data_IF_534100644434
#
_entry.id   IF_534100644434
#
_cell.length_a   1.000
_cell.length_b   1.000
_cell.length_c   1.000
_cell.angle_alpha   90.00
_cell.angle_beta   90.00
_cell.angle_gamma   90.00
#
_symmetry.space_group_name_H-M   'P 1'
#
loop_
_entity.id
_entity.type
_entity.pdbx_description
1 polymer ?
#
# COMPACT_ATOMS: atom_id res chain seq x y z
N UNK A 1 -0.59 -14.22 0.66
CA UNK A 1 -1.95 -14.50 0.11
C UNK A 1 -3.07 -14.69 1.30
N UNK A 2 -3.97 -14.09 1.26
CA UNK A 2 -4.96 -14.45 1.87
C UNK A 2 -5.85 -15.81 0.62
N UNK A 3 -6.26 -17.03 1.83
CA UNK A 3 -6.73 -18.18 1.44
C UNK A 3 -8.19 -17.84 0.93
N UNK A 4 -8.46 -17.78 -0.08
CA UNK A 4 -9.93 -17.58 -0.54
C UNK A 4 -10.20 -16.60 -1.27
N UNK A 5 -9.12 -15.31 -1.11
CA UNK A 5 -9.62 -13.81 -0.93
C UNK A 5 -8.91 -13.84 -2.92
N UNK A 6 -10.37 -13.58 -3.85
CA UNK A 6 -10.10 -13.29 -5.74
C UNK A 6 -9.47 -11.80 -5.35
N UNK A 7 -9.65 -10.67 -4.54
CA UNK A 7 -8.92 -9.60 -5.04
C UNK A 7 -6.99 -9.78 -4.37
N UNK A 8 -7.00 -10.53 -3.94
CA UNK A 8 -5.84 -10.88 -3.24
C UNK A 8 -4.77 -11.49 -4.16
N UNK A 9 -5.53 -12.26 -4.87
CA UNK A 9 -5.16 -13.20 -6.19
C UNK A 9 -4.81 -12.11 -7.46
N UNK A 10 -5.92 -11.31 -7.66
CA UNK A 10 -5.67 -10.27 -8.59
C UNK A 10 -4.21 -9.31 -8.63
N UNK A 11 -4.26 -8.75 -7.18
CA UNK A 11 -3.54 -7.84 -6.82
C UNK A 11 -2.01 -8.49 -6.81
N UNK A 12 -1.96 -9.95 -7.12
CA UNK A 12 -0.84 -10.77 -7.19
C UNK A 12 -0.35 -10.95 -8.83
N UNK A 13 -1.66 -11.70 -9.07
CA UNK A 13 -1.46 -11.89 -10.47
C UNK A 13 -1.39 -10.68 -11.74
N UNK A 14 -1.99 -9.55 -11.28
CA UNK A 14 -1.82 -8.35 -12.30
C UNK A 14 -1.11 -7.36 -12.15
N UNK A 15 -1.04 -6.96 -10.48
CA UNK A 15 -0.14 -5.74 -10.33
C UNK A 15 1.01 -5.95 -10.08
N UNK A 16 1.73 -7.05 -8.81
CA UNK A 16 2.75 -7.56 -9.03
C UNK A 16 3.51 -8.59 -10.00
N UNK A 17 2.80 -8.66 -10.62
CA UNK A 17 3.74 -9.49 -12.37
C UNK A 17 3.99 -8.02 -13.04
N UNK A 18 3.41 -7.04 -12.55
CA UNK A 18 3.89 -5.70 -13.83
C UNK A 18 5.33 -5.52 -13.39
N UNK A 19 6.40 -6.09 -14.19
CA UNK A 19 7.74 -5.61 -13.62
C UNK A 19 7.66 -4.13 -13.32
N UNK A 20 7.50 -2.79 -13.23
CA UNK A 20 7.74 -1.87 -13.30
C UNK A 20 6.96 -1.31 -12.06
N UNK A 21 6.06 -2.29 -11.45
CA UNK A 21 5.61 -2.00 -10.12
C UNK A 21 6.16 -2.90 -9.14
N UNK A 22 6.87 -4.39 -9.28
CA UNK A 22 7.12 -5.41 -8.55
C UNK A 22 8.55 -4.85 -8.48
N UNK A 23 9.05 -3.67 -9.37
CA UNK A 23 10.86 -3.54 -8.86
C UNK A 23 10.64 -2.25 -8.56
N UNK A 24 9.69 -1.48 -8.20
CA UNK A 24 9.58 0.12 -7.91
C UNK A 24 9.54 -0.49 -6.52
N UNK A 25 8.54 -1.41 -5.70
CA UNK A 25 8.24 -1.51 -4.68
C UNK A 25 9.56 -2.01 -3.87
N UNK A 26 10.07 -3.53 -4.94
CA UNK A 26 10.91 -3.66 -4.24
C UNK A 26 12.33 -2.78 -3.87
N UNK A 27 12.62 -2.20 -4.90
CA UNK A 27 13.68 -0.81 -4.37
C UNK A 27 13.41 -0.33 -3.35
N UNK A 28 12.24 0.18 -3.22
CA UNK A 28 11.90 1.41 -2.39
C UNK A 28 11.02 1.26 -0.84
N UNK A 29 10.96 0.26 -1.24
CA UNK A 29 9.85 -0.61 0.14
C UNK A 29 10.52 -1.64 1.19
N UNK A 30 10.45 -1.82 2.33
CA UNK A 30 10.21 -2.67 3.16
C UNK A 30 9.12 -3.02 3.01
N UNK A 31 9.05 -4.36 2.96
CA UNK A 31 7.25 -4.87 2.63
C UNK A 31 7.33 -6.48 3.68
N UNK A 32 6.40 -5.91 4.68
CA UNK A 32 5.60 -7.29 5.70
C UNK A 32 4.45 -7.25 5.32
N UNK A 33 4.13 -8.87 5.15
CA UNK A 33 3.23 -9.43 5.05
C UNK A 33 2.63 -10.14 6.09
N UNK A 34 1.92 -9.63 6.94
CA UNK A 34 0.99 -10.12 7.80
C UNK A 34 -0.14 -11.17 7.23
N UNK A 35 -0.59 -12.34 8.09
CA UNK A 35 -1.45 -13.16 8.25
C UNK A 35 -2.89 -12.98 9.42
N UNK A 36 -3.78 -12.54 8.59
CA UNK A 36 -4.96 -12.05 9.08
C UNK A 36 -5.49 -13.62 10.36
N UNK A 37 -5.28 -14.87 9.62
CA UNK A 37 -5.78 -15.92 10.66
C UNK A 37 -4.33 -16.20 11.33
N UNK A 38 -3.18 -16.20 11.12
CA UNK A 38 -1.88 -15.92 11.33
C UNK A 38 -1.57 -16.14 12.86
N UNK A 39 -0.76 -16.39 13.76
CA UNK A 39 -0.63 -16.72 15.27
C UNK A 39 1.07 -16.15 15.33
N UNK A 40 2.00 -15.83 14.68
CA UNK A 40 3.05 -15.16 14.54
C UNK A 40 3.11 -14.14 15.30
N UNK A 41 3.94 -13.75 16.48
CA UNK A 41 4.33 -12.60 17.07
C UNK A 41 4.76 -12.29 16.67
N UNK A 42 3.88 -10.84 16.43
CA UNK A 42 4.56 -9.37 15.76
C UNK A 42 4.64 -7.65 16.39
N UNK A 43 5.77 -7.22 16.26
CA UNK A 43 5.71 -5.71 17.53
C UNK A 43 5.06 -4.45 16.60
N UNK A 44 4.13 -3.60 17.10
CA UNK A 44 3.96 -2.18 16.42
C UNK A 44 4.67 -1.38 16.83
N UNK A 45 4.67 -0.22 16.37
CA UNK A 45 5.33 0.78 16.48
C UNK A 45 5.29 1.47 17.66
N UNK A 46 4.27 0.96 18.42
CA UNK A 46 4.62 1.40 19.95
C UNK A 46 5.18 0.27 20.57
N UNK A 47 5.68 -0.74 20.09
CA UNK A 47 6.24 -1.46 21.32
C UNK A 47 6.13 -3.09 21.60
N UNK A 48 4.41 -2.60 21.60
CA UNK A 48 3.67 -3.89 21.70
C UNK A 48 3.55 -5.10 20.98
N UNK A 49 4.20 -6.09 21.83
CA UNK A 49 4.27 -7.27 21.44
C UNK A 49 3.14 -8.16 21.48
N UNK A 50 2.40 -8.36 20.09
CA UNK A 50 0.84 -9.65 19.85
C UNK A 50 1.10 -10.46 18.74
N UNK A 51 0.16 -11.46 18.49
CA UNK A 51 -0.14 -11.71 17.21
C UNK A 51 -0.72 -11.39 15.82
N UNK A 52 0.08 -11.53 15.18
CA UNK A 52 -0.43 -10.81 13.71
C UNK A 52 -2.17 -10.66 13.10
N UNK A 53 -3.07 -11.76 14.00
CA UNK A 53 -4.28 -11.76 13.81
C UNK A 53 -4.94 -10.83 15.07
N UNK A 54 -4.42 -10.05 15.66
CA UNK A 54 -4.58 -9.51 16.82
C UNK A 54 -3.79 -7.70 16.36
N UNK A 55 -2.64 -7.72 15.92
CA UNK A 55 -2.41 -6.65 14.94
C UNK A 55 -3.60 -5.96 14.13
N UNK A 56 -3.86 -6.93 13.41
CA UNK A 56 -4.39 -7.14 12.11
C UNK A 56 -6.11 -5.91 12.52
N UNK A 57 -6.68 -6.82 13.79
CA UNK A 57 -7.78 -6.45 14.53
C UNK A 57 -7.56 -4.90 15.00
N UNK A 58 -6.13 -4.69 15.64
CA UNK A 58 -5.75 -3.18 16.65
C UNK A 58 -6.28 -2.20 15.15
N UNK A 59 -5.28 -2.48 14.15
CA UNK A 59 -5.11 -1.40 13.04
C UNK A 59 -6.61 -1.45 12.36
N UNK A 60 -7.88 -1.70 12.46
CA UNK A 60 -9.34 -2.10 12.19
C UNK A 60 -9.06 -2.40 10.23
N UNK A 61 -8.36 -3.63 10.36
CA UNK A 61 -8.37 -4.06 8.87
C UNK A 61 -9.42 -5.50 8.81
N UNK A 62 -10.12 -4.67 7.92
CA UNK A 62 -11.67 -5.17 7.83
C UNK A 62 -11.92 -5.82 6.35
N UNK A 63 -10.30 -5.61 5.78
CA UNK A 63 -10.96 -6.11 3.98
C UNK A 63 -9.54 -6.52 3.74
N UNK A 64 -9.64 -7.46 2.06
CA UNK A 64 -8.28 -8.27 2.29
C UNK A 64 -8.32 -7.75 0.15
N UNK A 65 -7.27 -7.56 -0.22
CA UNK A 65 -5.66 -7.62 0.36
C UNK A 65 -5.66 -5.66 1.24
N UNK A 66 -5.49 -5.59 2.12
CA UNK A 66 -5.01 -3.98 2.54
C UNK A 66 -3.51 -4.05 2.74
N UNK A 67 -3.23 -2.69 2.60
CA UNK A 67 -1.80 -2.32 2.27
C UNK A 67 -1.61 -0.92 2.81
N UNK A 68 -0.98 -0.80 3.78
CA UNK A 68 -0.84 0.28 4.65
C UNK A 68 0.30 0.78 4.22
N UNK A 69 0.78 2.06 3.90
CA UNK A 69 2.15 2.67 3.74
C UNK A 69 2.42 3.47 4.71
N UNK A 70 3.46 3.60 5.01
CA UNK A 70 4.25 4.17 6.18
C UNK A 70 5.40 5.62 6.06
N UNK A 71 5.43 6.45 6.55
CA UNK A 71 6.75 7.10 6.07
C UNK A 71 7.73 6.55 6.35
N UNK A 72 9.36 6.99 5.61
CA UNK A 72 10.31 6.82 5.79
C UNK A 72 11.16 7.12 7.35
N UNK A 73 12.25 6.85 7.92
CA UNK A 73 12.75 7.04 8.91
C UNK A 73 11.77 6.63 10.26
N UNK A 74 12.15 7.48 11.42
CA UNK A 74 12.32 7.23 12.46
C UNK A 74 10.78 7.03 12.90
N UNK A 75 9.60 6.20 12.90
CA UNK A 75 8.52 6.53 13.53
C UNK A 75 7.98 7.09 14.92
N UNK A 76 7.69 7.82 15.23
CA UNK A 76 6.95 8.29 16.55
C UNK A 76 6.67 6.85 17.17
N UNK A 77 6.78 6.77 18.81
CA UNK A 77 6.26 5.53 19.34
C UNK A 77 4.83 5.31 19.58
N UNK A 78 4.13 5.46 19.26
CA UNK A 78 2.54 5.76 18.19
C UNK A 78 2.04 3.94 17.90
N UNK A 79 0.20 3.77 17.46
CA UNK A 79 0.36 2.53 17.03
C UNK A 79 -0.02 2.74 15.36
N UNK A 80 0.76 1.96 14.62
CA UNK A 80 0.48 1.58 13.39
C UNK A 80 -0.46 2.62 12.60
N UNK A 81 -1.82 2.55 13.07
CA UNK A 81 -2.86 3.44 12.40
C UNK A 81 -2.73 5.29 12.63
N UNK A 82 -1.87 5.62 13.97
CA UNK A 82 -1.71 6.91 14.18
C UNK A 82 -0.49 7.26 13.38
N UNK A 83 0.35 6.69 12.76
CA UNK A 83 1.19 6.94 11.68
C UNK A 83 1.43 6.52 10.02
N UNK A 84 0.43 5.73 9.85
CA UNK A 84 0.08 5.46 8.60
C UNK A 84 -0.31 6.71 7.27
N UNK A 85 0.62 6.91 6.70
CA UNK A 85 0.60 8.30 5.59
C UNK A 85 -0.82 7.74 5.07
N UNK A 86 -0.64 6.30 4.13
CA UNK A 86 -1.83 5.92 3.54
C UNK A 86 -2.23 4.93 3.49
N UNK A 87 -3.93 4.14 2.93
CA UNK A 87 -3.95 3.02 2.66
C UNK A 87 -4.47 2.53 2.03
N UNK A 88 -4.91 1.04 1.29
CA UNK A 88 -5.54 0.59 0.64
C UNK A 88 -6.24 -0.49 1.01
N UNK A 89 -7.86 -0.44 1.05
CA UNK A 89 -8.88 -0.87 2.00
C UNK A 89 -9.05 -1.83 1.31
N UNK A 90 -8.54 -2.28 0.24
CA UNK A 90 -9.36 -3.54 -1.12
C UNK A 90 -7.99 -3.55 -2.33
N UNK A 91 -8.29 -4.20 -3.20
CA UNK A 91 -7.52 -3.95 -4.73
C UNK A 91 -7.69 -2.85 -5.19
N UNK A 92 -6.51 -1.86 -5.86
CA UNK A 92 -6.54 -0.80 -6.73
C UNK A 92 -5.79 -1.47 -7.89
N UNK A 93 -6.54 -0.54 -8.83
CA UNK A 93 -5.59 -0.67 -10.45
C UNK A 93 -4.20 -0.74 -10.34
N UNK A 94 -3.53 -1.17 -11.11
CA UNK A 94 -2.20 -0.90 -11.62
C UNK A 94 -1.79 0.22 -11.33
N UNK A 95 -2.47 1.71 -12.31
CA UNK A 95 -2.07 2.88 -11.92
C UNK A 95 -2.29 3.33 -10.52
N UNK A 96 -3.53 3.52 -10.27
CA UNK A 96 -3.25 3.97 -8.63
C UNK A 96 -2.47 2.95 -7.81
N UNK A 97 -2.72 2.05 -7.86
CA UNK A 97 -1.50 0.94 -6.94
C UNK A 97 -0.09 1.71 -6.97
N UNK A 98 0.61 1.81 -8.06
CA UNK A 98 1.70 1.77 -8.08
C UNK A 98 2.22 3.47 -7.87
N UNK A 99 0.91 4.51 -7.90
CA UNK A 99 1.04 6.15 -7.78
C UNK A 99 0.81 5.85 -6.23
N UNK A 100 0.62 5.14 -5.52
CA UNK A 100 0.35 5.72 -3.87
C UNK A 100 1.82 5.10 -3.56
N UNK A 101 2.48 4.24 -4.05
CA UNK A 101 3.86 4.11 -3.55
C UNK A 101 4.47 5.12 -3.57
N UNK A 102 4.49 5.36 -5.20
CA UNK A 102 5.15 6.87 -5.26
C UNK A 102 4.92 7.99 -4.62
N UNK A 103 3.46 8.23 -4.61
CA UNK A 103 3.11 9.06 -3.26
C UNK A 103 4.06 9.02 -1.89
N UNK A 104 4.33 8.29 -1.67
CA UNK A 104 4.55 7.75 -0.06
C UNK A 104 6.18 8.00 -0.21
N UNK A 105 6.58 7.63 -1.52
CA UNK A 105 7.57 7.25 -1.67
C UNK A 105 8.85 9.14 -1.68
N UNK A 106 8.22 9.84 -2.48
CA UNK A 106 8.31 10.98 -2.83
C UNK A 106 7.99 11.76 -1.70
N UNK A 107 7.60 11.54 -0.81
CA UNK A 107 7.37 12.38 0.26
C UNK A 107 5.92 13.44 0.04
N UNK A 108 5.87 13.30 -0.76
CA UNK A 108 4.46 14.05 -1.61
C UNK A 108 3.17 14.39 -0.46
N UNK A 109 2.73 13.87 0.28
CA UNK A 109 2.07 13.89 1.45
C UNK A 109 1.70 14.84 2.43
N UNK A 110 3.66 15.53 2.37
CA UNK A 110 4.19 16.37 3.17
C UNK A 110 2.98 17.74 2.46
N UNK A 111 2.44 17.53 1.32
CA UNK A 111 2.89 19.18 0.48
C UNK A 111 1.44 18.87 -0.16
N UNK A 112 0.87 18.04 -0.60
CA UNK A 112 -0.25 17.35 -1.22
C UNK A 112 -1.00 16.22 -0.95
N UNK A 113 -2.49 16.52 -1.24
CA UNK A 113 -3.23 15.69 -0.86
C UNK A 113 -3.06 14.12 -2.64
N UNK A 114 -3.29 12.84 -2.00
CA UNK A 114 -3.18 12.37 -2.84
C UNK A 114 -3.93 12.26 -3.97
N UNK A 115 -5.40 12.93 -4.25
CA UNK A 115 -6.18 13.10 -5.31
C UNK A 115 -5.46 13.82 -6.57
N UNK A 116 -5.18 15.37 -5.63
CA UNK A 116 -4.16 15.91 -6.33
C UNK A 116 -2.69 15.33 -6.69
N UNK A 117 -2.13 14.74 -5.88
CA UNK A 117 -1.10 13.87 -6.71
C UNK A 117 -0.98 13.22 -8.05
N UNK A 118 -2.45 12.20 -7.79
CA UNK A 118 -2.89 11.11 -8.78
C UNK A 118 -2.83 12.00 -10.05
N UNK A 119 -3.59 13.09 -9.83
CA UNK A 119 -4.44 14.00 -11.08
C UNK A 119 -3.02 15.00 -11.66
N UNK A 120 -2.17 15.14 -11.21
CA UNK A 120 -0.87 15.59 -11.67
C UNK A 120 -0.18 14.86 -12.45
N UNK A 121 0.18 13.40 -12.00
CA UNK A 121 0.82 12.63 -12.95
C UNK A 121 0.18 11.63 -13.79
N UNK A 122 -1.26 11.48 -13.96
CA UNK A 122 -2.45 11.80 -15.12
C UNK A 122 -2.22 12.92 -16.19
N UNK A 123 -2.11 14.12 -15.69
CA UNK A 123 -1.78 15.14 -16.97
C UNK A 123 -0.32 15.00 -17.13
N UNK A 124 0.42 14.79 -16.71
CA UNK A 124 1.91 14.54 -17.50
C UNK A 124 1.81 13.54 -18.37
N UNK A 125 1.23 12.32 -17.48
CA UNK A 125 1.49 11.49 -18.78
C UNK A 125 0.55 11.54 -20.15
N UNK A 126 -0.71 11.99 -20.03
CA UNK A 126 -1.17 12.43 -21.15
C UNK A 126 -0.55 13.70 -21.97
N UNK A 127 0.16 14.40 -21.33
CA UNK A 127 0.95 15.60 -22.07
C UNK A 127 2.65 14.95 -22.75
N UNK A 128 2.65 14.03 -21.95
CA UNK A 128 3.70 12.93 -22.98
C UNK A 128 3.22 11.89 -23.95
N UNK A 129 1.83 12.10 -23.90
CA UNK A 129 1.48 11.23 -25.24
C UNK A 129 1.34 9.44 -24.67
N UNK A 130 1.24 9.21 -23.13
CA UNK A 130 1.46 7.99 -22.56
C UNK A 130 -0.19 7.65 -22.11
N UNK A 131 -0.67 6.09 -22.27
CA UNK A 131 -1.25 6.19 -21.34
C UNK A 131 -1.83 6.16 -19.90
N UNK A 132 -3.12 6.39 -20.19
CA UNK A 132 -3.25 6.56 -18.06
C UNK A 132 -4.31 5.02 -17.68
N UNK A 133 -3.98 3.95 -17.65
CA UNK A 133 -5.22 3.02 -17.57
C UNK A 133 -5.27 2.92 -16.06
N UNK A 134 -6.22 3.29 -16.16
CA UNK A 134 -7.93 3.93 -15.24
C UNK A 134 -8.17 2.29 -15.22
N UNK A 135 -8.95 2.49 -16.36
CA UNK A 135 -10.16 1.15 -16.51
C UNK A 135 -9.63 0.61 -17.66
N UNK A 136 -9.48 -0.42 -18.09
CA UNK A 136 -9.24 -1.43 -18.86
C UNK A 136 -11.00 -1.64 -19.42
N UNK A 137 -11.23 -1.28 -20.69
CA UNK A 137 -12.76 -1.17 -21.42
C UNK A 137 -12.46 -2.87 -22.07
#
# INVERSE_FOLDING_TARGET
EQRGCPYCREMHTVNLERPEISDFVKTNFGVIQLDLFGSREVTDFDGEAMEEREMARRWFVNFTPTIVLFPKGDVEQKRGPEIEVIRMPGYFKPFHFLTMFEYVHEEAFSRIDFQRYLQEKADRLRAEGKPVEVWEN
#
